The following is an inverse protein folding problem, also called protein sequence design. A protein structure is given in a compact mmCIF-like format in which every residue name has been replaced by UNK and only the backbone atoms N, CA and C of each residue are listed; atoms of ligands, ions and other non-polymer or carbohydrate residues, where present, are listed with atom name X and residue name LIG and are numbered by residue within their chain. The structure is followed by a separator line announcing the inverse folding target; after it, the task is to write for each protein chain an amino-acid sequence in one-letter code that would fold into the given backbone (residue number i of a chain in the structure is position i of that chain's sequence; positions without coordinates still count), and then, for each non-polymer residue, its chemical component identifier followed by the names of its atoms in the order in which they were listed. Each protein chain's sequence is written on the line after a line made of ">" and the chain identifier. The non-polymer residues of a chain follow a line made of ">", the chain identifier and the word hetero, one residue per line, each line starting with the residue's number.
data_IF_185188088324
#
_entry.id   IF_185188088324
#
_cell.length_a   1.000
_cell.length_b   1.000
_cell.length_c   1.000
_cell.angle_alpha   90.00
_cell.angle_beta   90.00
_cell.angle_gamma   90.00
#
_symmetry.space_group_name_H-M   'P 1'
#
loop_
_entity.id
_entity.type
_entity.pdbx_description
1 polymer ?
#
# COMPACT_ATOMS: atom_id res chain seq x y z
N UNK A 1 -22.42 14.88 -16.21
CA UNK A 1 -21.39 15.05 -14.65
C UNK A 1 -20.92 13.46 -14.86
N UNK A 2 -19.66 13.17 -15.86
CA UNK A 2 -18.87 12.00 -15.62
C UNK A 2 -18.01 11.55 -14.83
N UNK A 3 -18.20 11.17 -14.02
CA UNK A 3 -16.77 11.00 -13.14
C UNK A 3 -15.88 9.32 -13.84
N UNK A 4 -15.35 9.75 -14.72
CA UNK A 4 -14.47 9.26 -14.97
C UNK A 4 -13.03 8.98 -14.20
N UNK A 5 -12.48 8.16 -13.15
CA UNK A 5 -11.03 7.81 -12.83
C UNK A 5 -10.54 8.74 -13.32
N UNK A 6 -8.90 9.45 -13.17
CA UNK A 6 -8.12 10.24 -13.49
C UNK A 6 -7.31 8.98 -13.00
N UNK A 7 -6.89 8.23 -14.29
CA UNK A 7 -5.54 7.46 -14.57
C UNK A 7 -4.07 8.18 -14.04
N UNK A 8 -3.30 8.19 -12.90
CA UNK A 8 -2.33 8.23 -12.60
C UNK A 8 -1.14 7.64 -13.82
N UNK A 9 -1.47 7.73 -14.55
CA UNK A 9 0.20 7.21 -15.65
C UNK A 9 1.14 8.42 -15.77
N UNK A 10 2.24 8.18 -15.59
CA UNK A 10 2.95 7.15 -16.63
C UNK A 10 4.44 7.19 -16.39
N UNK A 11 5.23 7.83 -15.08
CA UNK A 11 6.37 7.26 -14.96
C UNK A 11 6.49 6.62 -13.46
N UNK A 12 5.46 5.96 -12.65
CA UNK A 12 5.65 5.21 -11.50
C UNK A 12 5.66 3.54 -11.97
N UNK A 13 7.01 3.43 -11.88
CA UNK A 13 7.87 1.69 -11.73
C UNK A 13 6.64 0.74 -11.43
N UNK A 14 5.90 0.88 -10.04
CA UNK A 14 4.79 0.33 -9.34
C UNK A 14 3.98 1.35 -9.25
N UNK A 15 2.53 0.67 -8.76
CA UNK A 15 1.49 1.25 -8.70
C UNK A 15 1.68 2.06 -7.12
N UNK A 16 1.29 3.17 -7.21
CA UNK A 16 0.71 3.95 -5.73
C UNK A 16 -0.58 3.96 -5.66
N UNK A 17 -0.80 4.03 -3.95
CA UNK A 17 -2.20 4.67 -3.75
C UNK A 17 -2.15 6.17 -3.80
N UNK A 18 -3.50 6.46 -4.23
CA UNK A 18 -3.82 7.87 -4.40
C UNK A 18 -3.64 8.82 -3.27
N UNK A 19 -2.36 8.56 -1.82
CA UNK A 19 -1.87 9.08 -0.93
C UNK A 19 -0.31 9.14 -0.83
N UNK A 20 0.07 8.38 -2.18
CA UNK A 20 1.43 8.50 -2.24
C UNK A 20 2.59 7.25 -1.61
N UNK A 21 1.31 6.48 -1.17
CA UNK A 21 2.27 5.16 -1.04
C UNK A 21 2.26 4.01 -1.76
N UNK A 22 3.57 3.14 -2.41
CA UNK A 22 3.18 2.00 -2.65
C UNK A 22 2.31 1.04 -2.89
N UNK A 23 1.33 1.11 -3.57
CA UNK A 23 -0.09 -0.14 -3.54
C UNK A 23 0.67 -1.29 -3.48
N UNK A 24 1.73 -2.01 -3.96
CA UNK A 24 2.37 -3.72 -3.61
C UNK A 24 3.66 -3.46 -3.17
N UNK A 25 3.89 -4.47 -2.24
CA UNK A 25 5.18 -5.13 -2.18
C UNK A 25 5.92 -4.15 -0.46
N UNK A 26 4.42 -3.24 -0.02
CA UNK A 26 4.85 -2.52 0.93
C UNK A 26 4.10 -3.56 2.05
N UNK A 27 5.14 -3.52 2.99
CA UNK A 27 4.42 -4.38 4.84
C UNK A 27 3.97 -3.16 5.23
N UNK A 28 2.53 -2.70 5.57
CA UNK A 28 2.10 -1.88 6.18
C UNK A 28 2.00 -2.12 7.94
N UNK A 29 1.97 -3.80 8.57
CA UNK A 29 2.39 -3.75 9.38
C UNK A 29 3.27 -3.03 10.49
N UNK A 30 2.92 -2.05 11.58
CA UNK A 30 3.84 -2.05 12.60
C UNK A 30 4.65 -3.16 13.26
N UNK A 31 5.87 -2.70 12.80
CA UNK A 31 7.24 -3.41 13.66
C UNK A 31 6.85 -3.30 15.06
N UNK A 32 7.23 -4.91 15.74
CA UNK A 32 7.15 -4.28 17.52
C UNK A 32 5.88 -4.14 17.99
N UNK A 33 5.10 -4.69 17.66
CA UNK A 33 3.34 -4.85 18.14
C UNK A 33 3.40 -5.43 19.74
N UNK A 34 2.20 -5.31 20.48
CA UNK A 34 2.29 -6.57 21.43
C UNK A 34 1.61 -7.63 20.95
N UNK A 35 1.40 -7.63 19.70
CA UNK A 35 0.69 -9.37 19.16
C UNK A 35 1.61 -9.78 18.70
N UNK A 36 3.07 -9.12 18.02
CA UNK A 36 4.36 -9.64 17.54
C UNK A 36 4.66 -10.98 17.94
N UNK A 37 4.36 -11.31 18.92
CA UNK A 37 4.29 -12.35 20.31
C UNK A 37 3.46 -13.42 19.85
N UNK A 38 2.26 -13.49 19.45
CA UNK A 38 1.24 -14.37 19.12
C UNK A 38 0.91 -14.21 18.21
N UNK A 39 1.71 -14.37 16.68
CA UNK A 39 1.90 -14.97 15.49
C UNK A 39 2.90 -15.83 15.19
N UNK A 40 2.68 -17.36 15.19
CA UNK A 40 3.29 -17.98 14.92
C UNK A 40 4.15 -17.85 13.25
N UNK A 41 3.46 -17.49 12.66
CA UNK A 41 4.12 -17.85 11.24
C UNK A 41 3.36 -16.51 10.20
N UNK A 42 4.42 -16.46 8.93
CA UNK A 42 3.90 -14.77 8.31
C UNK A 42 3.33 -15.09 7.39
#
# INVERSE_FOLDING_TARGET
>A
MGVVKGVLQLVEKKPATPWGYPALGRRSKERNKYSDNLILRR
#
